data_IF_559250648881
#
_entry.id   IF_559250648881
#
_cell.length_a   1.000
_cell.length_b   1.000
_cell.length_c   1.000
_cell.angle_alpha   90.00
_cell.angle_beta   90.00
_cell.angle_gamma   90.00
#
_symmetry.space_group_name_H-M   'P 1'
#
loop_
_entity.id
_entity.type
_entity.pdbx_description
1 polymer ?
#
# COMPACT_ATOMS: atom_id res chain seq x y z
N UNK A 1 17.72 -12.72 21.72
CA UNK A 1 16.54 -12.52 20.97
C UNK A 1 16.28 -11.69 19.66
N UNK A 2 15.61 -12.60 19.10
CA UNK A 2 15.47 -11.91 17.53
C UNK A 2 14.33 -10.98 17.48
N UNK A 3 14.37 -10.06 16.95
CA UNK A 3 13.07 -8.64 16.93
C UNK A 3 12.38 -9.13 15.80
N UNK A 4 11.74 -9.42 15.58
CA UNK A 4 10.97 -9.18 14.77
C UNK A 4 10.59 -7.55 13.67
N UNK A 5 10.58 -7.49 12.95
CA UNK A 5 10.53 -6.51 12.29
C UNK A 5 9.25 -6.73 11.12
N UNK A 6 8.61 -5.49 11.09
CA UNK A 6 7.62 -4.98 10.34
C UNK A 6 7.36 -3.83 9.66
N UNK A 7 7.31 -3.84 8.19
CA UNK A 7 6.97 -2.33 7.62
C UNK A 7 5.94 -2.02 7.44
N UNK A 8 5.48 -0.69 7.08
CA UNK A 8 4.07 0.02 7.21
C UNK A 8 4.04 1.29 6.15
N UNK A 9 2.98 1.12 5.31
CA UNK A 9 3.10 1.96 4.09
C UNK A 9 2.01 2.48 4.90
N UNK A 10 1.57 4.21 4.40
CA UNK A 10 0.25 5.35 4.30
C UNK A 10 0.64 6.75 4.28
N UNK A 11 -0.52 7.22 4.06
CA UNK A 11 -0.09 8.68 3.91
C UNK A 11 -1.08 8.99 4.82
N UNK A 12 -0.75 10.57 4.54
CA UNK A 12 -1.60 11.55 5.84
C UNK A 12 -3.21 11.36 5.69
N UNK A 13 -3.41 11.35 4.34
CA UNK A 13 -4.56 11.13 3.86
C UNK A 13 -5.70 9.75 4.02
N UNK A 14 -4.75 8.95 4.17
CA UNK A 14 -5.13 7.67 4.53
C UNK A 14 -5.58 7.53 6.21
N UNK A 15 -5.13 8.35 6.85
CA UNK A 15 -5.04 8.53 8.68
C UNK A 15 -3.85 7.62 9.15
N UNK A 16 -2.58 7.45 8.19
CA UNK A 16 -1.73 6.53 9.00
C UNK A 16 -1.87 5.42 7.69
N UNK A 17 -1.18 4.37 8.54
CA UNK A 17 -0.87 3.19 7.88
C UNK A 17 -2.01 2.47 6.77
N UNK A 18 -1.72 2.19 5.88
CA UNK A 18 -2.28 1.35 4.58
C UNK A 18 -2.18 0.24 4.18
N UNK A 19 -1.06 -0.13 4.65
CA UNK A 19 -0.38 -1.71 4.18
C UNK A 19 0.59 -2.00 5.28
N UNK A 20 0.49 -3.13 5.82
CA UNK A 20 1.73 -3.64 6.74
C UNK A 20 2.13 -5.03 6.53
N UNK A 21 3.53 -5.08 6.54
CA UNK A 21 4.16 -6.66 6.59
C UNK A 21 3.81 -7.68 7.39
N UNK A 22 3.66 -8.59 7.42
CA UNK A 22 3.91 -9.76 8.64
C UNK A 22 5.01 -10.13 8.91
N UNK A 23 5.34 -9.89 10.24
CA UNK A 23 6.40 -9.89 11.16
C UNK A 23 6.86 -11.57 10.91
N UNK A 24 7.94 -12.03 10.55
CA UNK A 24 8.82 -13.29 10.32
C UNK A 24 8.37 -14.23 9.16
N UNK A 25 7.51 -13.01 8.23
CA UNK A 25 7.36 -13.77 6.88
C UNK A 25 8.11 -13.39 5.90
N UNK A 26 9.14 -14.64 5.92
CA UNK A 26 10.49 -13.72 4.54
C UNK A 26 10.36 -13.64 3.67
N UNK A 27 9.62 -13.83 2.96
CA UNK A 27 8.91 -13.18 1.92
C UNK A 27 8.58 -11.89 1.72
N UNK A 28 7.99 -11.43 2.73
CA UNK A 28 7.74 -9.89 2.51
C UNK A 28 8.56 -8.86 3.29
N UNK A 29 10.02 -9.45 3.37
CA UNK A 29 11.03 -8.34 3.84
C UNK A 29 10.95 -7.47 2.30
N UNK A 30 10.88 -6.34 2.64
CA UNK A 30 11.60 -4.98 1.52
C UNK A 30 10.44 -4.92 1.16
N UNK A 31 9.02 -5.36 1.16
CA UNK A 31 7.63 -4.98 1.07
C UNK A 31 6.88 -4.23 2.60
N UNK A 32 6.23 -3.63 1.87
CA UNK A 32 5.03 -2.92 2.55
C UNK A 32 4.25 -3.78 2.94
N UNK A 33 3.75 -4.66 2.81
CA UNK A 33 3.31 -5.74 3.00
C UNK A 33 1.69 -5.59 2.12
N UNK A 34 0.60 -6.45 3.25
CA UNK A 34 -0.65 -6.75 2.40
C UNK A 34 -1.50 -5.45 3.06
N UNK A 35 -2.49 -5.29 2.59
CA UNK A 35 -3.98 -3.91 2.98
C UNK A 35 -4.50 -3.92 4.11
N UNK A 36 -4.45 -3.08 4.91
CA UNK A 36 -4.93 -3.77 6.04
C UNK A 36 -6.50 -3.89 5.91
N UNK A 37 -7.37 -4.12 7.06
CA UNK A 37 -8.82 -4.74 6.46
C UNK A 37 -10.10 -3.67 6.50
N UNK A 38 -9.27 -2.93 6.65
CA UNK A 38 -10.62 -1.33 6.62
C UNK A 38 -10.19 -0.51 5.11
N UNK A 39 -9.06 -0.98 4.23
CA UNK A 39 -8.56 -0.36 3.24
C UNK A 39 -9.39 -0.81 1.97
N UNK A 40 -9.83 -0.72 0.47
CA UNK A 40 -9.56 -1.43 -0.38
C UNK A 40 -8.42 -0.37 -1.41
N UNK A 41 -7.72 -1.59 -2.18
CA UNK A 41 -6.79 -1.35 -3.10
C UNK A 41 -6.86 -1.66 -4.36
N UNK A 42 -6.69 -0.55 -5.44
CA UNK A 42 -6.75 -0.56 -6.58
C UNK A 42 -5.25 -0.48 -6.86
N UNK A 43 -4.77 -1.30 -8.50
CA UNK A 43 -3.62 -0.90 -8.62
C UNK A 43 -4.05 -0.79 -10.43
N UNK A 44 -3.24 0.45 -10.74
CA UNK A 44 -3.59 1.34 -11.92
C UNK A 44 -2.97 1.75 -12.72
N UNK A 45 -2.74 1.35 -14.29
CA UNK A 45 -2.25 1.76 -15.58
C UNK A 45 -1.87 2.65 -15.21
N UNK A 46 -0.49 3.57 -15.96
CA UNK A 46 0.00 5.13 -16.06
C UNK A 46 0.45 4.97 -17.07
N UNK A 47 -0.69 5.11 -18.47
CA UNK A 47 0.51 5.02 -19.73
C UNK A 47 1.18 6.00 -20.26
N UNK A 48 1.10 7.07 -19.42
CA UNK A 48 2.10 8.30 -19.71
C UNK A 48 3.84 8.29 -19.16
N UNK A 49 3.37 7.10 -18.00
CA UNK A 49 4.79 6.77 -17.49
C UNK A 49 5.31 5.09 -18.14
N UNK A 50 4.32 4.67 -18.93
CA UNK A 50 4.98 3.44 -19.57
C UNK A 50 4.61 2.36 -18.57
N UNK A 51 4.17 3.02 -17.28
CA UNK A 51 3.38 1.60 -16.64
C UNK A 51 2.24 0.99 -16.41
N UNK A 52 2.29 -0.29 -16.58
CA UNK A 52 1.34 -1.36 -16.67
C UNK A 52 1.49 -2.48 -15.70
N UNK A 53 0.14 -2.31 -15.16
CA UNK A 53 -0.07 -2.92 -13.61
C UNK A 53 -0.51 -4.14 -13.88
N UNK A 54 -0.61 -4.94 -15.36
CA UNK A 54 -0.80 -6.40 -15.53
C UNK A 54 0.40 -6.58 -16.19
N UNK A 55 1.97 -5.90 -16.89
CA UNK A 55 2.60 -6.66 -17.20
C UNK A 55 3.31 -7.78 -15.98
N UNK A 56 4.65 -8.20 -17.02
CA UNK A 56 5.37 -9.36 -15.84
C UNK A 56 6.14 -8.58 -14.71
N UNK A 57 6.58 -7.30 -14.61
CA UNK A 57 6.30 -6.45 -13.46
C UNK A 57 5.54 -5.43 -13.44
N UNK A 58 4.35 -6.16 -12.26
CA UNK A 58 3.52 -4.95 -12.69
C UNK A 58 3.67 -3.57 -12.02
N UNK A 59 3.39 -2.47 -12.59
CA UNK A 59 3.85 -0.88 -11.95
C UNK A 59 2.38 -0.17 -12.63
N UNK A 60 2.77 0.93 -11.67
CA UNK A 60 1.00 1.48 -11.67
C UNK A 60 1.03 2.47 -10.50
N UNK A 61 0.27 3.57 -10.60
CA UNK A 61 -0.40 3.95 -9.24
C UNK A 61 -1.16 3.02 -8.22
N UNK A 62 -0.92 3.48 -7.06
CA UNK A 62 -2.02 3.12 -6.01
C UNK A 62 -2.89 3.84 -5.57
N UNK A 63 -4.50 3.45 -5.74
CA UNK A 63 -5.37 3.87 -5.29
C UNK A 63 -6.09 3.02 -4.06
N UNK A 64 -6.14 4.62 -2.88
CA UNK A 64 -6.77 3.39 -1.75
C UNK A 64 -8.52 4.36 -1.71
N UNK A 65 -9.27 3.44 -1.38
CA UNK A 65 -10.46 3.06 -1.26
C UNK A 65 -10.97 3.04 0.25
N UNK A 66 -12.12 3.51 0.87
CA UNK A 66 -12.48 2.90 2.71
C UNK A 66 -12.57 4.09 3.31
N UNK A 67 -13.28 3.39 4.39
CA UNK A 67 -13.42 4.16 5.71
C UNK A 67 -12.48 4.98 6.41
N UNK A 68 -11.62 4.87 6.16
CA UNK A 68 -10.46 5.19 6.87
C UNK A 68 -9.74 6.73 6.66
N UNK A 69 -10.10 6.64 4.73
CA UNK A 69 -9.84 8.08 4.15
C UNK A 69 -10.31 8.75 5.22
N UNK A 70 -9.32 10.15 5.00
CA UNK A 70 -10.00 11.50 5.15
C UNK A 70 -11.10 12.15 4.34
N UNK A 71 -11.96 13.41 5.38
CA UNK A 71 -12.84 13.56 4.46
C UNK A 71 -11.81 14.75 3.47
N UNK A 72 -11.14 14.48 3.02
CA UNK A 72 -10.51 16.09 2.06
C UNK A 72 -9.72 16.88 3.01
N UNK A 73 -8.50 18.56 2.19
CA UNK A 73 -8.19 19.27 2.44
C UNK A 73 -8.78 20.28 2.88
N UNK A 74 -8.60 20.96 4.30
CA UNK A 74 -9.23 21.99 4.84
C UNK A 74 -8.94 23.15 3.38
N UNK A 75 -10.41 23.89 3.29
CA UNK A 75 -10.03 24.97 2.47
C UNK A 75 -9.57 26.60 3.35
#
# INVERSE_FOLDING_TARGET
MWRNLSEGYGLTESCGGCFTSLGNVYPMIGTVGAPLTTIEVRHESVPELGYDALSSVPRGEIFLGGKTLFSGYHK
#
